data_IF_046382272032
#
_entry.id   IF_046382272032
#
_cell.length_a   1.000
_cell.length_b   1.000
_cell.length_c   1.000
_cell.angle_alpha   90.00
_cell.angle_beta   90.00
_cell.angle_gamma   90.00
#
_symmetry.space_group_name_H-M   'P 1'
#
loop_
_entity.id
_entity.type
_entity.pdbx_description
1 polymer ?
#
# COMPACT_ATOMS: atom_id res chain seq x y z
N UNK A 1 23.19 -16.92 37.25
CA UNK A 1 22.86 -15.66 37.50
C UNK A 1 21.75 -15.80 38.03
N UNK A 2 21.40 -15.49 39.21
CA UNK A 2 20.73 -14.73 40.59
C UNK A 2 18.99 -14.61 39.80
N UNK A 3 18.36 -15.35 40.40
CA UNK A 3 16.70 -15.34 40.07
C UNK A 3 16.30 -13.52 39.87
N UNK A 4 17.35 -12.62 41.07
CA UNK A 4 16.64 -11.43 40.78
C UNK A 4 17.38 -10.47 39.86
N UNK A 5 18.87 -10.84 39.29
CA UNK A 5 19.25 -10.43 38.33
C UNK A 5 18.19 -10.05 37.00
N UNK A 6 17.82 -11.45 36.50
CA UNK A 6 17.10 -11.72 35.70
C UNK A 6 15.81 -10.75 35.63
N UNK A 7 14.85 -10.74 36.82
CA UNK A 7 13.62 -9.90 37.05
C UNK A 7 13.92 -8.18 37.20
N UNK A 8 15.22 -7.74 37.74
CA UNK A 8 15.65 -6.38 37.43
C UNK A 8 15.72 -6.29 35.72
N UNK A 9 16.40 -6.81 35.10
CA UNK A 9 16.53 -7.01 33.53
C UNK A 9 14.73 -6.56 33.12
N UNK A 10 14.20 -7.39 33.58
CA UNK A 10 12.61 -7.61 33.01
C UNK A 10 11.98 -6.35 33.61
N UNK A 11 12.48 -6.32 34.47
CA UNK A 11 11.51 -4.83 35.54
C UNK A 11 12.00 -3.77 34.97
N UNK A 12 13.43 -3.45 34.46
CA UNK A 12 13.86 -1.95 33.90
C UNK A 12 13.60 -2.19 32.42
N UNK A 13 13.49 -3.29 31.37
CA UNK A 13 13.18 -3.24 30.37
C UNK A 13 11.89 -2.92 29.86
N UNK A 14 10.87 -3.34 30.79
CA UNK A 14 9.48 -2.96 31.38
C UNK A 14 9.09 -1.11 31.30
N UNK A 15 10.22 -0.54 32.49
CA UNK A 15 9.32 0.62 32.71
C UNK A 15 10.47 1.39 31.90
N UNK A 16 11.43 0.84 30.64
CA UNK A 16 12.04 2.12 29.48
C UNK A 16 11.15 2.29 28.88
N UNK A 17 9.93 1.20 28.71
CA UNK A 17 9.29 1.78 27.43
C UNK A 17 7.93 2.57 27.69
N UNK A 18 7.73 3.18 28.96
CA UNK A 18 6.56 3.77 29.61
C UNK A 18 7.17 5.37 29.80
N UNK A 19 8.58 5.72 28.66
CA UNK A 19 8.20 7.32 28.75
C UNK A 19 8.88 7.78 27.49
N UNK A 20 8.63 7.25 26.52
CA UNK A 20 8.77 7.51 25.29
C UNK A 20 7.65 7.72 24.43
N UNK A 21 7.03 8.95 24.10
CA UNK A 21 5.93 9.01 23.46
C UNK A 21 5.51 7.49 22.37
N UNK A 22 4.33 7.26 22.07
CA UNK A 22 4.20 6.56 20.65
C UNK A 22 5.07 6.44 19.91
N UNK A 23 6.32 5.44 19.51
CA UNK A 23 6.85 5.53 18.28
C UNK A 23 6.60 4.82 17.18
N UNK A 24 5.70 5.35 16.56
CA UNK A 24 4.60 4.91 15.28
C UNK A 24 6.34 4.63 14.04
N UNK A 25 6.61 3.47 13.70
CA UNK A 25 7.33 3.46 12.69
C UNK A 25 7.49 4.43 11.18
N UNK A 26 6.72 3.96 10.12
CA UNK A 26 6.23 5.39 9.21
C UNK A 26 4.78 5.62 9.49
N UNK A 27 4.18 6.66 9.13
CA UNK A 27 3.13 6.99 9.34
C UNK A 27 2.77 7.73 7.89
N UNK A 28 1.94 7.53 7.50
CA UNK A 28 1.10 8.05 6.03
C UNK A 28 0.40 9.12 6.46
N UNK A 29 -0.04 10.61 5.96
CA UNK A 29 -0.82 11.05 6.15
C UNK A 29 -1.01 11.77 5.05
N UNK A 30 -2.41 11.45 4.01
CA UNK A 30 -2.37 12.57 2.85
C UNK A 30 -3.55 12.64 2.28
N UNK A 31 -4.22 13.69 1.68
CA UNK A 31 -5.51 14.12 1.32
C UNK A 31 -5.42 14.14 -0.30
N UNK A 32 -5.99 13.47 -1.20
CA UNK A 32 -5.78 13.57 -2.74
C UNK A 32 -7.38 14.47 -2.89
N UNK A 33 -7.38 15.15 -3.75
CA UNK A 33 -8.19 15.85 -4.90
C UNK A 33 -8.20 15.73 -6.01
N UNK A 34 -9.16 14.60 -6.64
CA UNK A 34 -9.29 14.53 -8.29
C UNK A 34 -9.38 15.51 -8.98
N UNK A 35 -9.66 16.41 -8.43
CA UNK A 35 -10.12 17.26 -9.31
C UNK A 35 -9.45 18.52 -9.43
N UNK A 36 -7.64 18.36 -8.50
CA UNK A 36 -6.38 18.80 -8.76
C UNK A 36 -5.63 18.60 -9.70
N UNK A 37 -4.84 18.60 -9.89
CA UNK A 37 -3.35 17.90 -10.55
C UNK A 37 -2.13 17.28 -9.87
N UNK A 38 -2.46 18.30 -8.79
CA UNK A 38 -1.35 17.67 -7.35
C UNK A 38 -2.09 18.01 -6.03
N UNK A 39 -2.05 17.32 -5.23
CA UNK A 39 -2.08 16.50 -3.41
C UNK A 39 -0.97 17.18 -2.32
N UNK A 40 -1.07 17.41 -1.44
CA UNK A 40 0.00 17.57 -0.12
C UNK A 40 -0.10 16.13 0.47
N UNK A 41 0.96 15.44 0.61
CA UNK A 41 1.12 14.42 1.34
C UNK A 41 2.16 14.88 2.83
N UNK A 42 2.27 13.54 3.75
CA UNK A 42 3.02 13.75 4.80
C UNK A 42 3.15 12.17 5.36
N UNK A 43 4.88 11.99 5.13
CA UNK A 43 4.97 11.16 6.25
C UNK A 43 6.25 11.06 6.69
N UNK A 44 5.42 9.94 8.14
CA UNK A 44 6.87 10.86 9.41
C UNK A 44 7.89 9.63 9.54
N UNK A 45 8.61 8.69 10.02
CA UNK A 45 9.64 7.95 10.27
C UNK A 45 10.11 8.09 11.96
N UNK A 46 9.83 7.64 12.29
CA UNK A 46 10.24 7.00 13.80
C UNK A 46 10.97 5.96 14.43
N UNK A 47 12.31 6.08 14.70
CA UNK A 47 13.16 4.70 15.33
C UNK A 47 13.54 5.23 16.54
N UNK A 48 13.71 4.43 17.52
CA UNK A 48 14.72 4.19 18.60
C UNK A 48 15.57 3.48 19.07
N UNK A 49 16.99 3.37 18.83
CA UNK A 49 17.49 2.75 19.13
C UNK A 49 18.70 2.95 20.58
N UNK A 50 18.39 1.53 21.17
CA UNK A 50 18.91 1.19 22.39
C UNK A 50 20.63 0.64 22.35
N UNK A 51 21.41 1.01 23.23
CA UNK A 51 22.61 0.48 22.87
C UNK A 51 22.96 0.24 24.70
N UNK A 52 22.75 -1.39 25.25
CA UNK A 52 22.66 -1.65 26.50
C UNK A 52 24.02 -1.87 27.17
N UNK A 53 24.56 -1.57 27.90
CA UNK A 53 25.62 -1.89 28.45
C UNK A 53 25.22 -2.11 30.38
N UNK A 54 24.41 -3.58 30.97
CA UNK A 54 24.00 -3.75 32.19
C UNK A 54 25.36 -3.53 33.05
N UNK A 55 26.49 -4.02 32.42
CA UNK A 55 27.80 -4.36 33.62
C UNK A 55 28.72 -3.46 33.50
N UNK A 56 28.49 -2.40 32.76
CA UNK A 56 29.42 -1.03 32.60
C UNK A 56 30.27 -1.35 31.17
N UNK A 57 31.88 -0.92 31.40
CA UNK A 57 32.55 -1.53 30.18
C UNK A 57 32.95 -0.32 29.50
N UNK A 58 33.77 -0.67 28.58
CA UNK A 58 34.43 0.49 27.67
C UNK A 58 33.34 1.45 26.73
N UNK A 59 32.62 0.79 26.20
CA UNK A 59 31.64 1.29 25.83
C UNK A 59 30.27 2.08 26.33
N UNK A 60 30.54 1.61 27.63
CA UNK A 60 29.23 2.49 28.99
C UNK A 60 30.29 3.72 28.85
N UNK A 61 31.59 3.28 29.45
CA UNK A 61 32.68 4.50 29.57
C UNK A 61 32.76 5.38 28.79
N UNK A 62 32.79 5.35 27.52
CA UNK A 62 32.85 6.31 26.18
C UNK A 62 31.40 6.64 26.12
N UNK A 63 30.27 6.33 26.41
CA UNK A 63 28.55 6.97 26.12
C UNK A 63 28.29 7.78 27.50
N UNK A 64 29.01 7.66 28.72
CA UNK A 64 28.24 8.12 30.10
C UNK A 64 28.61 9.26 29.95
N UNK A 65 27.10 10.04 30.13
CA UNK A 65 27.15 11.46 30.74
C UNK A 65 26.88 12.35 28.87
N UNK A 66 27.43 11.47 27.82
CA UNK A 66 26.74 11.85 26.67
C UNK A 66 25.09 12.46 26.54
N UNK A 67 25.06 13.98 25.54
CA UNK A 67 23.71 13.50 25.44
C UNK A 67 24.24 15.25 24.46
N UNK A 68 23.02 14.44 22.96
CA UNK A 68 23.70 15.64 21.80
C UNK A 68 21.65 15.82 21.45
N UNK A 69 21.95 16.84 20.56
CA UNK A 69 20.56 16.38 19.57
C UNK A 69 21.09 17.25 18.05
N UNK A 70 20.88 16.82 16.61
CA UNK A 70 20.73 17.22 15.56
C UNK A 70 19.74 17.31 15.18
N UNK A 71 19.38 18.12 14.58
CA UNK A 71 18.01 18.81 14.19
C UNK A 71 18.32 19.88 12.66
N UNK A 72 17.64 19.63 11.83
CA UNK A 72 17.39 20.61 10.66
C UNK A 72 16.65 20.45 9.62
N UNK A 73 16.28 21.14 8.83
CA UNK A 73 15.29 21.48 8.02
C UNK A 73 15.82 21.26 6.69
N UNK A 74 14.98 21.13 5.53
CA UNK A 74 15.50 21.38 3.83
C UNK A 74 14.83 21.44 3.50
N UNK A 75 14.51 22.38 2.32
CA UNK A 75 13.82 22.42 0.93
C UNK A 75 14.27 21.57 0.13
N UNK A 76 13.57 21.20 -1.50
CA UNK A 76 13.91 21.20 -2.71
C UNK A 76 14.80 21.60 -3.41
N UNK A 77 15.47 22.69 -3.23
CA UNK A 77 16.67 23.61 -3.06
C UNK A 77 18.31 22.89 -2.65
N UNK A 78 17.56 22.02 -1.70
CA UNK A 78 18.93 21.51 -1.07
C UNK A 78 19.43 20.30 -2.26
N UNK A 79 20.60 20.37 -2.30
CA UNK A 79 20.97 18.73 -3.26
C UNK A 79 20.69 17.25 -2.75
N UNK A 80 21.14 17.29 -1.64
CA UNK A 80 20.79 16.46 -0.71
C UNK A 80 19.00 15.95 -0.71
N UNK A 81 17.95 16.61 -0.62
CA UNK A 81 16.48 16.63 -0.80
C UNK A 81 16.56 16.36 -1.82
N UNK A 82 17.21 16.94 -3.23
CA UNK A 82 16.88 16.02 -4.63
C UNK A 82 17.04 14.46 -4.31
N UNK A 83 18.47 14.43 -4.36
CA UNK A 83 18.85 13.08 -4.08
C UNK A 83 17.68 12.15 -3.78
N UNK A 84 16.96 12.66 -2.28
CA UNK A 84 16.14 11.90 -1.69
C UNK A 84 14.78 11.91 -2.54
N UNK A 85 14.44 12.71 -3.19
CA UNK A 85 13.08 13.05 -3.85
C UNK A 85 13.41 12.18 -5.02
N UNK A 86 14.32 12.35 -5.54
CA UNK A 86 14.96 11.16 -6.95
C UNK A 86 14.74 10.29 -6.88
N UNK A 87 15.34 9.16 -5.21
CA UNK A 87 15.08 7.60 -4.87
C UNK A 87 13.92 7.64 -4.47
N UNK A 88 13.01 8.60 -3.97
CA UNK A 88 11.84 7.91 -3.57
C UNK A 88 10.62 8.13 -5.17
N UNK A 89 11.00 8.77 -5.96
CA UNK A 89 10.11 9.01 -7.70
C UNK A 89 10.40 7.92 -7.94
N UNK A 90 12.06 7.24 -7.87
CA UNK A 90 12.79 5.80 -8.27
C UNK A 90 11.94 4.93 -7.85
N UNK A 91 11.43 4.52 -6.53
CA UNK A 91 10.94 3.21 -6.35
C UNK A 91 9.49 3.44 -5.90
N UNK A 92 8.91 4.72 -6.47
CA UNK A 92 7.18 4.76 -7.26
C UNK A 92 6.87 4.43 -8.38
N UNK A 93 7.61 4.52 -9.30
CA UNK A 93 8.24 4.01 -10.36
C UNK A 93 8.62 2.89 -10.78
N UNK A 94 9.02 2.05 -9.81
CA UNK A 94 9.84 0.53 -9.94
C UNK A 94 8.79 -0.59 -8.99
N UNK A 95 7.25 0.60 -8.17
CA UNK A 95 6.60 -0.03 -7.78
C UNK A 95 5.38 -0.09 -8.68
N UNK A 96 5.96 0.55 -9.80
CA UNK A 96 4.73 0.62 -11.57
C UNK A 96 3.68 1.48 -10.66
N UNK A 97 3.58 3.01 -10.19
CA UNK A 97 2.76 3.68 -9.74
C UNK A 97 3.49 4.90 -11.02
N UNK A 98 2.70 5.42 -11.65
CA UNK A 98 2.90 7.11 -12.53
C UNK A 98 3.02 7.74 -11.83
N UNK A 99 2.41 8.05 -10.35
CA UNK A 99 2.69 9.71 -9.32
C UNK A 99 4.09 9.78 -9.12
N UNK A 100 4.29 10.93 -8.79
CA UNK A 100 5.53 11.59 -8.74
C UNK A 100 5.19 12.41 -7.64
N UNK A 101 6.33 12.92 -6.98
CA UNK A 101 6.76 13.77 -5.72
C UNK A 101 7.01 14.95 -5.75
N UNK A 102 6.60 16.35 -6.27
CA UNK A 102 7.08 17.47 -6.22
C UNK A 102 7.54 18.49 -4.88
N UNK A 103 8.64 19.22 -4.71
CA UNK A 103 8.40 20.29 -4.24
C UNK A 103 8.42 19.66 -2.19
N UNK A 104 9.03 18.95 -1.97
CA UNK A 104 10.01 17.84 -1.12
C UNK A 104 10.59 18.58 0.09
N UNK A 105 10.31 18.57 1.22
CA UNK A 105 10.58 19.15 2.57
C UNK A 105 10.95 18.26 3.35
N UNK A 106 12.23 18.27 3.91
CA UNK A 106 12.50 17.57 4.81
C UNK A 106 12.35 17.98 6.14
N UNK A 107 12.41 17.22 7.61
CA UNK A 107 12.83 17.79 8.91
C UNK A 107 13.13 16.71 9.67
N UNK A 108 14.37 16.77 9.98
CA UNK A 108 15.26 15.70 11.11
C UNK A 108 15.17 16.39 12.47
N UNK A 109 14.88 15.44 13.49
CA UNK A 109 15.29 15.32 14.98
C UNK A 109 15.68 14.09 15.30
N UNK A 110 17.28 14.19 15.50
CA UNK A 110 17.88 12.90 16.11
C UNK A 110 18.59 13.30 17.76
N UNK A 111 18.28 12.87 18.89
CA UNK A 111 18.35 12.82 20.08
C UNK A 111 19.05 11.41 20.72
N UNK A 112 20.58 11.87 21.00
CA UNK A 112 21.40 10.98 22.10
C UNK A 112 21.19 11.14 23.53
N UNK A 113 20.80 10.10 24.29
CA UNK A 113 20.22 10.58 25.44
C UNK A 113 21.03 9.23 25.94
N UNK A 114 22.56 8.85 27.08
CA UNK A 114 23.36 8.15 27.66
C UNK A 114 22.34 8.54 29.20
N UNK A 115 22.55 7.08 29.63
CA UNK A 115 22.25 6.55 31.08
C UNK A 115 23.05 5.40 31.47
N UNK A 116 23.14 5.32 32.97
CA UNK A 116 24.01 4.41 33.27
C UNK A 116 24.27 3.12 32.95
N UNK A 117 23.09 2.55 32.67
CA UNK A 117 22.97 1.14 32.33
C UNK A 117 22.79 0.88 30.62
N UNK A 118 22.27 2.10 29.63
CA UNK A 118 21.79 2.22 28.39
C UNK A 118 22.08 3.55 27.76
N UNK A 119 21.93 3.77 26.83
CA UNK A 119 22.07 4.99 25.66
C UNK A 119 20.72 4.84 24.56
N UNK A 120 19.52 5.76 24.66
CA UNK A 120 18.81 5.57 23.77
C UNK A 120 18.98 6.35 22.75
N UNK A 121 19.13 6.48 21.34
CA UNK A 121 19.24 7.35 20.44
C UNK A 121 17.64 7.13 19.63
N UNK A 122 16.97 8.39 19.60
CA UNK A 122 15.49 8.66 19.17
C UNK A 122 15.97 9.52 17.84
N UNK A 123 15.47 9.04 16.54
CA UNK A 123 14.98 9.38 15.49
C UNK A 123 13.97 9.24 14.83
N UNK A 124 13.58 10.64 14.54
CA UNK A 124 12.57 11.28 14.02
C UNK A 124 12.73 12.08 11.98
N UNK A 125 12.57 11.37 11.55
CA UNK A 125 12.21 11.91 9.78
C UNK A 125 11.00 12.45 9.64
N UNK A 126 10.43 13.68 8.83
CA UNK A 126 9.30 14.18 8.38
C UNK A 126 9.81 14.27 7.00
N UNK A 127 9.00 14.06 6.08
CA UNK A 127 8.93 14.28 4.91
C UNK A 127 7.00 15.19 4.11
N UNK A 128 7.16 15.97 3.62
CA UNK A 128 6.40 16.98 3.57
C UNK A 128 6.81 17.75 2.08
N UNK A 129 5.68 16.88 1.24
CA UNK A 129 5.81 17.26 -0.22
C UNK A 129 4.36 17.29 -1.23
N UNK A 130 4.53 17.27 -2.69
CA UNK A 130 3.29 17.68 -3.04
C UNK A 130 3.21 16.34 -4.15
N UNK A 131 2.54 15.17 -3.86
CA UNK A 131 1.91 14.42 -4.84
C UNK A 131 1.45 15.23 -6.06
N UNK A 132 2.03 14.62 -7.46
CA UNK A 132 1.18 14.52 -9.06
C UNK A 132 1.31 13.52 -9.65
N UNK A 133 0.47 13.59 -10.41
CA UNK A 133 0.36 12.52 -11.57
C UNK A 133 0.10 11.51 -11.37
N UNK A 134 -0.80 11.59 -10.07
CA UNK A 134 -1.28 10.47 -9.48
C UNK A 134 -2.97 10.01 -10.34
N UNK A 135 -3.54 11.01 -10.81
CA UNK A 135 -4.76 10.80 -11.57
C UNK A 135 -4.44 10.26 -13.07
N UNK A 136 -4.97 9.12 -13.17
CA UNK A 136 -4.59 8.35 -14.21
C UNK A 136 -5.43 8.70 -15.30
N UNK A 137 -6.89 8.75 -15.61
CA UNK A 137 -7.86 8.79 -16.12
C UNK A 137 -9.00 9.87 -15.44
N UNK A 138 -9.64 10.66 -16.23
CA UNK A 138 -11.08 11.59 -15.75
C UNK A 138 -11.70 11.15 -17.13
N UNK A 139 -12.47 10.60 -16.49
CA UNK A 139 -14.34 10.94 -17.64
C UNK A 139 -15.28 11.51 -17.00
N UNK A 140 -16.42 11.62 -17.58
CA UNK A 140 -17.72 12.57 -17.03
C UNK A 140 -17.96 11.77 -15.65
N UNK A 141 -18.24 10.76 -15.60
CA UNK A 141 -18.44 10.03 -14.56
C UNK A 141 -17.12 9.95 -12.99
N UNK A 142 -16.48 9.40 -13.38
CA UNK A 142 -15.44 9.19 -12.15
C UNK A 142 -13.81 9.40 -12.85
N UNK A 143 -13.30 9.60 -11.91
CA UNK A 143 -11.64 9.83 -12.01
C UNK A 143 -10.92 8.86 -11.76
N UNK A 144 -10.22 8.02 -12.11
CA UNK A 144 -8.94 6.94 -11.45
C UNK A 144 -7.98 7.51 -10.67
N UNK A 145 -7.49 6.93 -9.78
CA UNK A 145 -6.62 7.67 -9.36
C UNK A 145 -5.70 6.80 -8.87
N UNK A 146 -4.22 6.91 -8.86
CA UNK A 146 -2.77 5.84 -8.27
C UNK A 146 -2.73 5.68 -7.04
N UNK A 147 -2.39 4.56 -6.64
CA UNK A 147 -2.50 4.26 -5.03
C UNK A 147 -1.56 3.37 -4.77
N UNK A 148 -0.25 3.22 -5.61
CA UNK A 148 0.54 2.58 -5.80
C UNK A 148 2.25 3.42 -5.10
N UNK A 149 2.37 4.24 -4.89
CA UNK A 149 3.16 5.81 -4.29
C UNK A 149 3.24 6.19 -3.04
N UNK A 150 2.39 4.93 -1.94
CA UNK A 150 2.38 5.54 -1.07
C UNK A 150 3.79 3.97 0.01
N UNK A 151 4.14 3.40 -0.92
CA UNK A 151 5.59 2.93 -0.05
C UNK A 151 6.87 4.04 -0.46
N UNK A 152 6.83 4.91 0.37
CA UNK A 152 8.01 5.61 0.11
C UNK A 152 9.00 5.31 1.47
N UNK A 153 10.02 4.40 0.39
CA UNK A 153 11.23 3.89 1.05
C UNK A 153 12.24 4.41 0.41
N UNK A 154 13.57 4.28 1.21
CA UNK A 154 14.82 4.31 0.11
C UNK A 154 15.82 3.70 0.94
N UNK A 155 16.12 3.54 0.10
CA UNK A 155 17.52 2.31 0.46
C UNK A 155 19.07 3.38 0.28
N UNK A 156 20.20 3.26 1.04
CA UNK A 156 21.27 4.02 1.38
C UNK A 156 21.42 4.93 2.29
N UNK A 157 22.60 5.56 1.86
CA UNK A 157 22.79 7.08 2.58
C UNK A 157 21.98 8.09 1.82
N UNK A 158 21.55 9.00 2.76
CA UNK A 158 20.94 10.30 2.50
C UNK A 158 21.53 11.37 3.53
N UNK A 159 22.54 12.35 2.64
CA UNK A 159 23.02 13.12 3.12
C UNK A 159 22.64 14.62 3.00
N UNK A 160 22.06 15.39 4.42
CA UNK A 160 21.05 17.02 3.84
C UNK A 160 22.19 17.59 5.23
N UNK A 161 23.04 18.54 4.38
CA UNK A 161 23.78 18.94 4.57
C UNK A 161 24.88 19.00 5.80
N UNK A 162 25.37 17.84 5.20
CA UNK A 162 26.53 17.04 6.14
C UNK A 162 25.45 16.37 7.28
N UNK A 163 24.75 16.18 7.31
CA UNK A 163 23.94 15.20 8.16
C UNK A 163 23.22 13.81 7.53
N UNK A 164 24.01 12.22 7.64
CA UNK A 164 23.35 11.01 7.39
C UNK A 164 21.85 10.98 8.09
N UNK A 165 20.44 11.03 7.38
CA UNK A 165 19.39 11.00 7.95
C UNK A 165 18.30 9.37 7.71
N UNK A 166 19.27 8.78 6.74
CA UNK A 166 18.68 7.54 7.05
C UNK A 166 19.17 6.43 7.59
N UNK A 167 20.85 6.10 7.28
CA UNK A 167 21.23 5.64 8.38
C UNK A 167 21.87 5.33 9.64
N UNK A 168 21.14 4.96 10.72
CA UNK A 168 21.14 4.97 11.60
C UNK A 168 22.99 4.97 12.27
N UNK A 169 23.24 3.38 11.70
CA UNK A 169 25.06 3.52 11.96
C UNK A 169 25.96 4.30 11.51
N UNK A 170 25.50 5.46 10.77
CA UNK A 170 26.40 6.57 9.70
C UNK A 170 26.57 7.68 10.60
N UNK A 171 24.88 7.60 11.34
CA UNK A 171 24.82 9.59 12.54
C UNK A 171 25.85 8.89 13.40
N UNK A 172 25.46 7.54 14.06
CA UNK A 172 26.82 7.32 15.38
C UNK A 172 27.83 7.54 14.48
N UNK A 173 28.60 7.07 13.30
CA UNK A 173 30.41 7.04 13.01
C UNK A 173 30.15 8.75 13.26
N UNK A 174 29.58 9.43 12.72
CA UNK A 174 29.91 11.03 12.85
C UNK A 174 29.88 11.64 13.91
N UNK A 175 28.92 11.32 14.98
CA UNK A 175 28.74 11.91 16.08
C UNK A 175 29.11 11.04 17.89
N UNK A 176 29.41 10.02 17.29
CA UNK A 176 30.39 9.17 17.90
C UNK A 176 30.83 8.29 17.71
N UNK A 177 32.20 8.55 17.13
CA UNK A 177 33.31 7.69 16.41
C UNK A 177 33.98 6.50 16.85
N UNK A 178 34.27 6.94 18.43
CA UNK A 178 34.68 5.69 19.18
C UNK A 178 33.53 5.03 19.99
N UNK A 179 32.25 4.99 19.67
CA UNK A 179 31.19 4.15 19.95
C UNK A 179 31.06 3.00 18.81
N UNK A 180 30.96 3.73 17.40
CA UNK A 180 31.16 3.32 16.27
C UNK A 180 31.60 2.44 15.96
N UNK A 181 33.40 2.29 16.42
CA UNK A 181 33.82 1.01 16.80
C UNK A 181 33.55 -0.36 16.90
N UNK A 182 32.69 0.08 18.37
CA UNK A 182 31.86 -1.79 18.53
C UNK A 182 31.23 -2.27 17.71
N UNK A 183 30.73 -1.33 16.66
CA UNK A 183 29.60 -1.90 16.21
C UNK A 183 30.09 -2.48 14.82
N UNK A 184 30.90 -1.99 14.36
CA UNK A 184 31.34 -1.81 12.88
C UNK A 184 32.14 -3.66 12.95
N UNK A 185 31.66 -4.62 11.64
CA UNK A 185 32.04 -6.15 11.59
C UNK A 185 31.55 -6.88 12.93
N UNK A 186 30.53 -6.62 13.55
CA UNK A 186 29.56 -6.79 14.20
C UNK A 186 28.22 -6.83 13.99
N UNK A 187 27.44 -8.24 14.62
CA UNK A 187 26.07 -8.03 14.24
C UNK A 187 24.95 -7.22 14.45
N UNK A 188 26.08 -6.11 15.49
CA UNK A 188 25.23 -4.71 15.65
C UNK A 188 25.30 -3.89 14.31
N UNK A 189 25.89 -4.22 13.37
CA UNK A 189 25.86 -3.74 12.02
C UNK A 189 24.75 -3.74 11.36
N UNK A 190 24.51 -4.94 11.39
CA UNK A 190 23.27 -5.66 10.90
C UNK A 190 21.76 -4.82 11.49
N UNK A 191 21.99 -4.39 12.42
CA UNK A 191 20.96 -3.82 12.87
C UNK A 191 21.11 -1.95 12.93
N UNK A 192 22.04 -1.82 12.91
CA UNK A 192 22.50 -0.29 12.71
C UNK A 192 22.27 0.26 11.33
N UNK A 193 22.43 -0.82 10.56
CA UNK A 193 22.01 -0.05 8.94
C UNK A 193 21.36 -0.54 8.31
N UNK A 194 20.12 -0.62 9.06
CA UNK A 194 18.45 -1.03 8.35
C UNK A 194 17.91 0.93 8.58
N UNK A 195 17.49 1.24 7.19
CA UNK A 195 17.27 2.30 6.90
C UNK A 195 16.27 2.77 7.88
N UNK A 196 16.22 4.18 8.37
CA UNK A 196 14.56 5.01 9.04
C UNK A 196 13.45 4.97 7.98
N UNK A 197 14.12 5.06 6.66
CA UNK A 197 13.23 5.80 5.82
C UNK A 197 12.32 4.58 5.34
N UNK A 198 11.79 3.91 5.62
CA UNK A 198 11.23 2.21 5.08
C UNK A 198 9.09 2.40 5.58
N UNK A 199 8.87 3.08 4.44
CA UNK A 199 7.12 2.80 4.23
C UNK A 199 6.79 1.74 3.44
N UNK A 200 7.49 0.41 3.47
CA UNK A 200 7.16 -0.22 2.44
C UNK A 200 6.03 -1.36 2.76
N UNK A 201 5.74 -1.69 4.12
CA UNK A 201 4.35 -2.23 4.68
C UNK A 201 3.86 -1.33 4.34
N UNK A 202 3.76 -0.28 4.29
CA UNK A 202 2.12 1.17 4.08
C UNK A 202 1.29 0.17 2.68
N UNK A 203 1.94 -0.03 1.88
CA UNK A 203 2.07 -0.23 0.07
C UNK A 203 1.55 -1.92 0.55
N UNK A 204 2.42 -2.59 0.75
CA UNK A 204 2.38 -4.40 0.84
C UNK A 204 1.16 -4.54 1.33
N UNK A 205 0.16 -3.78 2.62
CA UNK A 205 -1.19 -3.97 3.48
C UNK A 205 -2.10 -3.62 2.48
N UNK A 206 -2.49 -4.64 1.76
CA UNK A 206 -3.77 -4.32 0.55
C UNK A 206 -4.76 -3.12 1.24
N UNK A 207 -4.79 -2.21 0.16
CA UNK A 207 -6.01 -1.36 0.55
C UNK A 207 -7.11 -1.67 1.12
N UNK A 208 -7.61 -2.99 0.84
CA UNK A 208 -9.12 -3.68 0.60
C UNK A 208 -8.75 -4.07 2.35
N UNK A 209 -7.89 -4.45 2.96
CA UNK A 209 -7.30 -4.63 4.62
C UNK A 209 -6.92 -3.45 5.40
N UNK A 210 -7.53 -2.02 5.02
CA UNK A 210 -7.52 -0.55 5.44
C UNK A 210 -8.88 -0.47 5.88
N UNK A 211 -9.46 0.11 6.98
CA UNK A 211 -10.41 0.49 7.50
C UNK A 211 -11.14 1.38 6.50
N UNK A 212 -11.82 1.55 6.45
CA UNK A 212 -12.83 2.32 5.00
C UNK A 212 -13.89 3.24 5.88
N UNK A 213 -13.91 4.31 5.86
CA UNK A 213 -15.10 5.21 6.36
C UNK A 213 -15.31 5.97 5.22
N UNK A 214 -16.89 6.27 5.06
CA UNK A 214 -17.51 7.08 4.24
C UNK A 214 -17.83 8.11 4.96
N UNK A 215 -17.63 9.53 4.65
CA UNK A 215 -18.23 10.40 4.97
C UNK A 215 -18.77 11.59 4.05
N UNK A 216 -20.27 11.38 4.31
CA UNK A 216 -21.91 12.17 3.41
C UNK A 216 -21.99 13.09 4.32
N UNK A 217 -21.05 14.04 5.33
CA UNK A 217 -22.08 15.18 6.04
C UNK A 217 -21.32 16.17 5.35
N UNK A 218 -20.46 16.25 4.64
CA UNK A 218 -20.05 17.96 3.95
C UNK A 218 -21.06 17.96 2.70
N UNK A 219 -21.33 17.23 2.06
CA UNK A 219 -22.94 17.38 1.30
C UNK A 219 -24.27 18.13 1.94
N UNK A 220 -24.45 18.20 3.35
CA UNK A 220 -25.58 18.63 4.19
C UNK A 220 -25.09 20.07 4.01
N UNK A 221 -26.62 20.89 3.79
CA UNK A 221 -26.71 22.27 4.13
C UNK A 221 -26.24 22.87 5.19
N UNK A 222 -26.53 21.89 6.68
CA UNK A 222 -26.27 22.04 7.99
C UNK A 222 -24.36 22.14 7.94
N UNK A 223 -23.87 21.91 7.31
CA UNK A 223 -22.33 21.02 7.35
C UNK A 223 -21.49 22.46 7.91
N UNK A 224 -21.34 23.63 7.93
CA UNK A 224 -20.65 24.65 8.35
C UNK A 224 -21.20 24.88 9.92
N UNK A 225 -22.14 24.14 10.29
CA UNK A 225 -22.78 24.45 11.91
C UNK A 225 -21.92 23.43 12.80
N UNK A 226 -21.59 22.23 12.17
CA UNK A 226 -20.65 21.34 13.30
C UNK A 226 -19.07 21.84 12.64
N UNK A 227 -18.56 22.50 12.47
CA UNK A 227 -17.19 23.24 12.32
C UNK A 227 -16.29 22.19 11.11
N UNK A 228 -17.01 21.63 10.25
CA UNK A 228 -16.65 21.22 9.12
C UNK A 228 -15.44 22.22 8.02
N UNK A 229 -14.11 21.55 7.48
CA UNK A 229 -13.39 22.23 7.21
C UNK A 229 -13.93 23.35 5.65
N UNK A 230 -13.78 24.46 5.02
CA UNK A 230 -14.29 24.80 4.09
C UNK A 230 -13.80 24.34 2.87
N UNK A 231 -12.93 23.49 3.03
CA UNK A 231 -12.27 22.97 1.60
C UNK A 231 -12.98 21.75 1.52
N UNK A 232 -13.80 20.85 2.32
CA UNK A 232 -14.73 19.87 1.89
C UNK A 232 -16.14 20.29 1.88
N UNK A 233 -16.37 21.19 2.45
CA UNK A 233 -17.88 22.04 1.98
C UNK A 233 -18.47 21.79 0.73
N UNK A 234 -19.48 21.06 0.40
CA UNK A 234 -20.19 20.03 -1.13
C UNK A 234 -19.48 19.15 -1.18
N UNK A 235 -18.54 18.46 -0.61
CA UNK A 235 -18.31 17.71 -1.13
C UNK A 235 -18.38 15.72 0.14
N UNK A 236 -18.61 14.87 -1.17
CA UNK A 236 -17.91 13.89 0.33
C UNK A 236 -16.86 13.17 0.11
N UNK A 237 -16.60 12.81 1.55
CA UNK A 237 -15.07 11.98 1.60
C UNK A 237 -14.89 10.73 1.67
N UNK A 238 -14.04 9.90 1.01
CA UNK A 238 -13.37 8.38 1.32
C UNK A 238 -12.30 8.39 2.08
N UNK A 239 -12.03 8.02 3.18
CA UNK A 239 -10.92 8.09 4.16
C UNK A 239 -10.52 6.22 3.96
N UNK A 240 -9.53 5.82 4.08
CA UNK A 240 -8.65 4.74 4.40
C UNK A 240 -7.78 4.60 5.24
N UNK A 241 -8.02 4.16 6.49
CA UNK A 241 -7.08 3.84 7.90
C UNK A 241 -6.70 2.74 8.19
N UNK A 242 -5.40 2.62 8.57
CA UNK A 242 -4.43 1.37 8.81
C UNK A 242 -3.83 1.40 10.31
N UNK A 243 -3.23 0.96 11.03
CA UNK A 243 -2.27 0.34 11.91
C UNK A 243 -3.54 0.21 13.12
N UNK A 244 -4.28 -0.02 13.50
CA UNK A 244 -5.18 -0.79 14.55
C UNK A 244 -4.85 -2.25 13.91
N UNK A 245 -4.41 -3.20 15.54
CA UNK A 245 -4.83 -4.58 15.49
C UNK A 245 -6.56 -4.80 15.03
N UNK A 246 -6.81 -5.59 13.93
CA UNK A 246 -7.94 -6.24 14.05
C UNK A 246 -8.34 -7.18 13.23
N UNK A 247 -9.01 -8.18 13.26
CA UNK A 247 -9.55 -9.40 12.44
C UNK A 247 -8.84 -9.46 11.07
N UNK A 248 -9.08 -7.52 10.21
CA UNK A 248 -8.82 -7.78 8.51
C UNK A 248 -7.47 -7.25 8.76
N UNK A 249 -7.37 -6.70 9.36
CA UNK A 249 -5.22 -5.73 8.81
C UNK A 249 -4.96 -6.85 9.76
N UNK A 250 -4.89 -7.85 10.25
CA UNK A 250 -4.07 -8.61 11.34
C UNK A 250 -3.22 -7.97 12.66
N UNK A 251 -2.84 -8.34 13.42
CA UNK A 251 -1.67 -7.89 14.49
C UNK A 251 -1.38 -7.05 14.16
N UNK A 252 -0.67 -5.90 14.41
CA UNK A 252 0.18 -4.85 13.91
C UNK A 252 1.20 -5.26 15.50
N UNK A 253 2.28 -5.49 14.80
CA UNK A 253 3.79 -5.96 15.99
C UNK A 253 4.49 -5.06 15.57
N UNK A 254 4.85 -4.55 16.64
CA UNK A 254 6.21 -3.66 16.54
C UNK A 254 7.87 -4.58 15.87
N UNK A 255 8.06 -3.93 15.04
CA UNK A 255 9.53 -3.97 14.33
C UNK A 255 10.56 -3.92 15.24
N UNK A 256 11.02 -5.22 16.05
CA UNK A 256 12.12 -5.03 16.64
C UNK A 256 13.63 -5.84 16.17
N UNK A 257 14.19 -5.28 16.46
CA UNK A 257 16.12 -5.76 15.89
C UNK A 257 17.21 -6.10 16.70
N UNK A 258 17.54 -6.98 16.86
CA UNK A 258 18.42 -7.20 18.39
C UNK A 258 19.42 -7.60 17.87
N UNK A 259 20.84 -7.21 18.15
CA UNK A 259 22.38 -7.97 18.41
C UNK A 259 22.99 -8.13 19.97
N UNK A 260 23.68 -8.82 19.85
CA UNK A 260 24.70 -8.95 21.02
C UNK A 260 25.77 -8.67 20.40
N UNK A 261 26.98 -7.96 21.35
CA UNK A 261 28.51 -7.76 20.82
C UNK A 261 29.26 -8.39 22.50
N UNK A 262 30.04 -8.93 22.27
CA UNK A 262 31.30 -9.73 23.08
C UNK A 262 32.25 -8.89 22.54
N UNK A 263 32.84 -7.77 23.50
CA UNK A 263 34.02 -6.76 23.75
C UNK A 263 34.98 -7.56 25.00
N UNK A 264 34.85 -6.03 25.76
CA UNK A 264 35.60 -6.36 27.08
C UNK A 264 34.52 -6.77 28.24
N UNK A 265 33.35 -6.46 27.76
CA UNK A 265 31.61 -6.87 28.63
C UNK A 265 30.61 -7.13 27.43
N UNK A 266 30.03 -7.72 27.90
CA UNK A 266 28.31 -8.19 26.77
C UNK A 266 27.42 -6.81 26.47
N UNK A 267 27.27 -6.40 25.83
CA UNK A 267 26.43 -5.97 25.26
C UNK A 267 25.18 -6.07 24.21
N UNK A 268 24.31 -5.47 24.13
CA UNK A 268 23.16 -5.55 23.23
C UNK A 268 22.77 -3.97 22.73
N UNK A 269 22.18 -4.34 21.73
CA UNK A 269 21.98 -3.42 20.55
C UNK A 269 20.78 -3.39 20.29
N UNK A 270 19.74 -2.72 20.13
CA UNK A 270 17.85 -3.10 19.89
C UNK A 270 17.55 -1.77 19.31
N UNK A 271 16.87 -2.36 17.98
CA UNK A 271 16.52 -1.03 17.22
C UNK A 271 14.83 -1.10 17.11
N UNK A 272 13.84 -0.54 17.47
CA UNK A 272 12.76 -0.67 17.98
C UNK A 272 11.86 0.31 17.07
N UNK A 273 10.62 0.01 16.51
CA UNK A 273 10.02 0.93 15.84
C UNK A 273 8.48 0.38 16.12
N UNK A 274 7.57 0.96 16.19
CA UNK A 274 6.29 0.41 16.41
C UNK A 274 5.85 -0.20 14.97
N UNK A 275 4.55 -0.18 14.80
CA UNK A 275 3.31 -0.35 14.02
C UNK A 275 3.90 0.43 12.76
N UNK A 276 3.49 0.72 11.60
CA UNK A 276 3.47 1.55 10.71
C UNK A 276 1.91 1.47 10.31
N UNK A 277 1.25 3.18 10.48
CA UNK A 277 0.35 3.21 10.25
C UNK A 277 -0.02 3.97 8.32
N UNK A 278 -1.35 4.56 8.37
CA UNK A 278 -1.50 5.71 7.15
C UNK A 278 -2.88 5.92 7.14
N UNK A 279 -3.19 6.73 6.62
CA UNK A 279 -4.35 8.26 6.83
C UNK A 279 -4.29 8.33 4.87
N UNK A 280 -5.31 7.78 4.62
CA UNK A 280 -5.33 8.67 3.30
C UNK A 280 -6.80 8.82 2.88
N UNK A 281 -7.10 9.99 2.49
CA UNK A 281 -8.47 11.06 2.49
C UNK A 281 -8.58 10.81 0.77
N UNK A 282 -9.56 10.96 0.22
CA UNK A 282 -9.78 11.62 -1.11
C UNK A 282 -11.31 11.91 -1.03
N UNK A 283 -11.21 13.34 -1.99
CA UNK A 283 -12.48 14.07 -2.28
C UNK A 283 -13.24 13.65 -3.05
N UNK A 284 -14.56 12.63 -2.67
CA UNK A 284 -15.52 11.95 -3.69
C UNK A 284 -15.65 10.53 -2.76
N UNK A 285 -16.49 9.61 -3.24
CA UNK A 285 -16.98 8.07 -3.23
C UNK A 285 -15.79 7.59 -3.54
N UNK A 286 -15.06 6.78 -3.30
CA UNK A 286 -13.90 6.13 -3.64
C UNK A 286 -14.28 4.41 -3.39
N UNK A 287 -14.27 3.43 -4.72
CA UNK A 287 -14.18 2.24 -4.48
C UNK A 287 -12.39 1.55 -5.47
N UNK A 288 -11.92 1.21 -4.49
CA UNK A 288 -10.73 0.29 -4.97
C UNK A 288 -11.09 -0.83 -5.52
N UNK A 289 -9.88 -0.70 -6.92
CA UNK A 289 -9.48 -1.38 -7.69
C UNK A 289 -8.26 -1.89 -7.90
N UNK A 290 -7.72 -2.51 -8.76
CA UNK A 290 -6.32 -3.29 -9.52
C UNK A 290 -5.96 -2.83 -11.28
N UNK A 291 -4.99 -2.11 -11.47
CA UNK A 291 -4.57 -1.54 -12.80
C UNK A 291 -3.17 -2.30 -12.84
N UNK A 292 -3.05 -3.51 -13.61
CA UNK A 292 -1.75 -3.94 -13.82
C UNK A 292 -0.91 -4.45 -12.63
N UNK A 293 -1.21 -4.96 -11.27
CA UNK A 293 -0.76 -5.13 -10.53
C UNK A 293 -0.65 -3.76 -9.41
N UNK A 294 -1.08 -2.40 -9.70
CA UNK A 294 -0.75 -1.35 -8.78
C UNK A 294 -2.45 -1.22 -8.25
N UNK A 295 -2.45 -1.13 -6.88
CA UNK A 295 -3.77 -0.67 -7.09
C UNK A 295 -4.38 0.76 -7.07
N UNK A 296 -5.33 0.92 -7.43
CA UNK A 296 -6.15 1.96 -7.78
C UNK A 296 -6.99 2.53 -7.12
N UNK A 297 -8.35 3.78 -6.87
CA UNK A 297 -9.20 4.27 -6.53
C UNK A 297 -10.08 4.91 -7.89
N UNK A 298 -10.98 3.98 -8.42
CA UNK A 298 -12.11 5.19 -9.10
C UNK A 298 -13.05 5.98 -8.22
N UNK A 299 -12.85 7.37 -8.07
CA UNK A 299 -13.51 8.16 -7.72
C UNK A 299 -14.74 8.83 -8.30
N UNK A 300 -16.06 9.17 -7.29
CA UNK A 300 -16.96 9.97 -7.86
C UNK A 300 -17.89 10.56 -7.06
N UNK A 301 -17.90 11.87 -7.34
CA UNK A 301 -18.78 12.88 -6.94
C UNK A 301 -19.47 12.47 -5.61
N UNK A 302 -20.00 11.49 -5.89
CA UNK A 302 -21.51 10.94 -5.29
C UNK A 302 -21.18 9.20 -4.96
N UNK A 303 -21.89 9.09 -3.69
CA UNK A 303 -21.73 7.48 -3.92
C UNK A 303 -22.82 6.79 -4.34
N UNK A 304 -23.22 5.73 -4.63
CA UNK A 304 -24.23 4.87 -5.99
C UNK A 304 -25.01 4.70 -5.28
N UNK A 305 -26.21 4.70 -5.89
CA UNK A 305 -27.68 4.71 -5.30
C UNK A 305 -28.23 3.49 -4.55
N UNK A 306 -28.49 4.13 -3.31
CA UNK A 306 -29.07 3.05 -2.30
C UNK A 306 -27.46 2.59 -1.36
N UNK A 307 -26.36 2.87 -1.51
CA UNK A 307 -25.40 3.27 -0.35
C UNK A 307 -25.74 3.37 1.09
N UNK A 308 -25.57 2.43 1.26
CA UNK A 308 -25.94 2.36 3.13
C UNK A 308 -24.64 2.28 3.75
N UNK A 309 -24.34 3.25 4.88
CA UNK A 309 -23.17 2.58 5.17
C UNK A 309 -22.94 1.77 6.36
N UNK A 310 -22.40 1.05 6.06
CA UNK A 310 -22.49 -0.22 6.62
C UNK A 310 -20.42 -0.53 6.69
N UNK A 311 -20.17 -0.32 8.14
CA UNK A 311 -18.87 -0.54 8.53
C UNK A 311 -18.43 -1.65 8.10
N UNK A 312 -18.57 -2.32 6.99
CA UNK A 312 -17.96 -3.55 6.59
C UNK A 312 -17.74 -3.30 5.01
N UNK A 313 -16.59 -2.64 4.73
CA UNK A 313 -16.03 -2.69 3.68
C UNK A 313 -15.49 -3.91 2.34
N UNK A 314 -16.62 -3.40 1.47
CA UNK A 314 -16.65 -4.75 0.43
C UNK A 314 -17.96 -4.23 -0.93
N UNK A 315 -17.74 -3.91 -1.49
CA UNK A 315 -18.54 -3.75 -2.52
C UNK A 315 -17.97 -4.40 -3.70
N UNK A 316 -18.12 -5.28 -4.57
CA UNK A 316 -17.50 -5.78 -5.96
C UNK A 316 -17.82 -4.56 -7.00
N UNK A 317 -16.71 -4.49 -7.79
CA UNK A 317 -17.16 -3.45 -8.96
C UNK A 317 -17.88 -3.60 -10.06
N UNK A 318 -18.21 -4.84 -9.98
CA UNK A 318 -19.05 -5.40 -10.95
C UNK A 318 -20.53 -4.53 -11.37
N UNK A 319 -20.81 -3.77 -10.29
CA UNK A 319 -22.35 -2.93 -10.73
C UNK A 319 -21.74 -1.24 -11.52
N UNK A 320 -20.00 -1.23 -11.63
CA UNK A 320 -19.68 -0.09 -12.20
C UNK A 320 -18.70 0.21 -13.48
N UNK A 321 -18.56 -1.22 -14.03
CA UNK A 321 -18.21 -1.52 -15.23
C UNK A 321 -19.42 -2.09 -16.50
N UNK A 322 -20.43 -1.35 -16.25
CA UNK A 322 -21.72 -1.49 -16.97
C UNK A 322 -21.57 -0.42 -18.08
N UNK A 323 -20.47 -0.73 -19.24
CA UNK A 323 -20.89 0.08 -20.48
C UNK A 323 -19.78 0.71 -20.87
N UNK A 324 -18.77 1.24 -20.17
CA UNK A 324 -17.85 2.38 -21.21
C UNK A 324 -16.59 1.92 -21.12
N UNK A 325 -16.13 1.64 -19.94
CA UNK A 325 -14.33 1.33 -19.65
C UNK A 325 -13.50 0.34 -20.46
N UNK A 326 -13.65 -0.33 -21.40
CA UNK A 326 -12.59 -1.42 -22.34
C UNK A 326 -11.71 -0.57 -23.10
N UNK A 327 -12.27 0.35 -23.55
CA UNK A 327 -11.47 1.01 -24.97
C UNK A 327 -10.08 1.56 -24.35
N UNK A 328 -10.35 2.28 -23.54
CA UNK A 328 -9.36 3.54 -23.18
C UNK A 328 -8.28 2.55 -22.33
N UNK A 329 -8.21 1.50 -21.64
CA UNK A 329 -7.36 1.12 -21.00
C UNK A 329 -5.86 0.09 -21.73
N UNK A 330 -6.42 -0.27 -22.92
CA UNK A 330 -5.76 -0.41 -24.21
C UNK A 330 -4.16 0.17 -24.48
N UNK A 331 -4.63 1.17 -24.54
CA UNK A 331 -3.47 2.16 -24.96
C UNK A 331 -2.51 2.86 -24.13
N UNK A 332 -2.71 2.80 -22.50
CA UNK A 332 -1.57 2.49 -22.26
C UNK A 332 -0.78 1.62 -21.73
N UNK A 333 -1.34 0.35 -21.82
CA UNK A 333 -0.54 -0.85 -21.93
C UNK A 333 0.15 -1.36 -23.24
N UNK A 334 0.23 -0.20 -24.24
CA UNK A 334 0.82 -0.39 -25.86
C UNK A 334 1.96 0.26 -25.83
N UNK A 335 1.79 1.55 -24.82
CA UNK A 335 3.04 2.53 -24.99
C UNK A 335 4.34 2.31 -24.26
N UNK A 336 3.94 0.88 -22.89
CA UNK A 336 4.53 0.35 -21.87
C UNK A 336 5.44 -0.91 -22.19
N UNK A 337 4.78 -1.92 -23.21
CA UNK A 337 4.91 -3.04 -23.71
C UNK A 337 5.52 -2.75 -24.62
N UNK A 338 5.08 -1.84 -25.83
CA UNK A 338 6.24 -1.28 -27.25
C UNK A 338 7.44 -1.39 -26.74
N UNK A 339 7.77 -0.63 -25.19
CA UNK A 339 9.06 -0.04 -25.25
C UNK A 339 10.05 -0.83 -24.78
N UNK A 340 9.72 -1.90 -24.33
CA UNK A 340 9.95 -3.37 -23.48
C UNK A 340 10.34 -4.56 -24.91
N UNK A 341 9.46 -4.29 -25.90
CA UNK A 341 9.51 -5.10 -26.82
C UNK A 341 10.26 -4.79 -28.19
N UNK A 342 10.33 -3.31 -28.23
CA UNK A 342 11.38 -2.65 -29.31
C UNK A 342 13.11 -2.98 -28.84
N UNK A 343 13.17 -3.48 -27.72
CA UNK A 343 14.83 -3.37 -27.40
C UNK A 343 15.18 -4.76 -28.11
N UNK A 344 14.45 -5.78 -27.85
CA UNK A 344 14.55 -7.61 -28.16
C UNK A 344 14.75 -7.82 -29.49
N UNK A 345 13.97 -7.05 -30.39
CA UNK A 345 13.46 -7.27 -31.68
C UNK A 345 14.82 -6.86 -33.13
N UNK A 346 15.72 -7.55 -33.32
CA UNK A 346 16.23 -7.15 -34.48
C UNK A 346 15.42 -6.93 -35.94
N UNK A 347 15.75 -5.30 -36.80
CA UNK A 347 14.64 -5.14 -37.78
C UNK A 347 15.11 -5.95 -38.82
N UNK A 348 14.12 -6.86 -38.81
CA UNK A 348 13.44 -7.90 -40.25
C UNK A 348 11.83 -7.52 -39.84
N UNK A 349 11.30 -6.24 -40.84
CA UNK A 349 9.93 -6.42 -40.96
C UNK A 349 9.19 -7.23 -41.91
N UNK A 350 8.80 -8.08 -40.78
CA UNK A 350 7.37 -9.09 -41.52
C UNK A 350 6.73 -8.49 -41.27
N UNK A 351 6.36 -7.81 -42.64
CA UNK A 351 4.88 -6.64 -42.69
C UNK A 351 4.60 -7.29 -44.69
N UNK A 352 3.55 -7.29 -44.75
CA UNK A 352 2.73 -8.08 -46.38
C UNK A 352 3.72 -6.83 -47.07
N UNK A 353 4.23 -7.37 -48.07
CA UNK A 353 5.16 -6.57 -48.64
C UNK A 353 4.44 -5.33 -49.43
N UNK A 354 4.42 -4.40 -49.82
CA UNK A 354 3.78 -3.14 -50.35
C UNK A 354 3.26 -3.58 -51.92
N UNK A 355 4.07 -4.55 -52.57
CA UNK A 355 3.88 -4.67 -54.17
C UNK A 355 2.45 -5.46 -53.84
N UNK A 356 2.10 -6.11 -52.72
CA UNK A 356 0.58 -6.89 -52.91
C UNK A 356 -0.93 -5.45 -52.70
N UNK A 357 -0.32 -4.76 -52.24
CA UNK A 357 -1.60 -3.53 -51.43
C UNK A 357 -2.15 -3.12 -53.17
N UNK A 358 -3.53 -3.03 -53.34
CA UNK A 358 -4.62 -2.57 -54.07
C UNK A 358 -5.22 -1.27 -53.84
N UNK A 359 -5.30 0.18 -53.60
CA UNK A 359 -6.12 0.71 -53.33
C UNK A 359 -7.59 0.86 -53.71
N UNK A 360 -8.16 1.11 -53.08
CA UNK A 360 -9.70 1.00 -53.85
C UNK A 360 -10.41 2.39 -53.16
N UNK A 361 -10.86 2.94 -53.99
CA UNK A 361 -11.87 4.01 -54.01
C UNK A 361 -13.46 4.09 -53.19
N UNK A 362 -13.56 4.54 -52.13
CA UNK A 362 -14.78 4.54 -51.39
C UNK A 362 -15.49 5.69 -51.77
N UNK A 363 -16.33 5.82 -52.81
CA UNK A 363 -17.60 6.96 -53.02
C UNK A 363 -17.76 6.37 -54.02
N UNK A 364 -19.16 5.62 -55.12
CA UNK A 364 -19.84 6.51 -56.00
C UNK A 364 -21.41 6.47 -55.71
N UNK A 365 -22.22 5.78 -54.89
CA UNK A 365 -23.30 5.86 -53.97
C UNK A 365 -23.97 6.68 -53.09
N UNK A 366 -23.93 7.47 -53.11
CA UNK A 366 -24.96 8.45 -52.11
C UNK A 366 -23.96 9.87 -51.85
N UNK A 367 -23.90 10.73 -52.39
CA UNK A 367 -23.92 12.07 -52.36
C UNK A 367 -23.23 12.88 -50.84
N UNK A 368 -22.23 12.00 -50.47
CA UNK A 368 -21.68 12.71 -49.31
C UNK A 368 -19.78 12.70 -49.61
N UNK A 369 -19.40 13.77 -48.38
CA UNK A 369 -17.61 13.92 -48.10
C UNK A 369 -16.70 13.47 -49.01
N UNK A 370 -15.98 12.86 -49.62
CA UNK A 370 -14.45 12.01 -49.79
C UNK A 370 -13.40 12.55 -48.77
N UNK A 371 -13.26 11.85 -48.60
CA UNK A 371 -11.99 11.98 -47.34
C UNK A 371 -10.67 11.08 -47.81
N UNK A 372 -9.78 11.66 -47.52
CA UNK A 372 -8.33 11.16 -48.63
C UNK A 372 -7.68 9.94 -48.06
N UNK A 373 -8.35 9.11 -47.00
CA UNK A 373 -8.20 8.23 -46.54
C UNK A 373 -8.41 6.79 -47.11
N UNK A 374 -7.52 6.45 -48.42
CA UNK A 374 -7.72 5.18 -48.98
C UNK A 374 -7.18 4.20 -48.57
N UNK A 375 -8.43 3.26 -48.02
CA UNK A 375 -8.16 2.27 -47.85
C UNK A 375 -8.01 0.35 -48.65
N UNK A 376 -6.62 0.06 -47.86
CA UNK A 376 -5.97 -0.96 -49.16
C UNK A 376 -6.07 -2.23 -48.80
N UNK A 377 -6.89 -3.05 -50.03
CA UNK A 377 -7.21 -4.47 -49.82
C UNK A 377 -5.82 -5.32 -50.67
N UNK A 378 -5.81 -6.42 -49.64
CA UNK A 378 -5.27 -7.61 -50.47
C UNK A 378 -5.67 -8.05 -52.16
N UNK A 379 -4.68 -8.23 -52.43
CA UNK A 379 -5.12 -8.29 -53.78
C UNK A 379 -5.84 -9.45 -54.17
N UNK A 380 -6.04 -10.86 -52.92
CA UNK A 380 -6.79 -11.81 -53.43
C UNK A 380 -7.11 -12.08 -52.21
N UNK A 381 -8.42 -12.56 -52.31
CA UNK A 381 -9.65 -12.90 -51.24
C UNK A 381 -10.11 -13.98 -51.14
N UNK A 382 -8.71 -14.89 -51.03
CA UNK A 382 -8.96 -16.51 -50.82
C UNK A 382 -9.70 -17.08 -49.83
N UNK A 383 -9.26 -16.25 -48.57
CA UNK A 383 -8.83 -17.06 -47.17
C UNK A 383 -10.14 -16.31 -46.52
N UNK A 384 -10.76 -15.14 -46.85
CA UNK A 384 -11.76 -14.40 -45.93
C UNK A 384 -13.21 -15.14 -45.59
N UNK A 385 -13.25 -15.79 -46.82
CA UNK A 385 -14.80 -17.02 -46.73
C UNK A 385 -15.07 -17.78 -45.66
N UNK A 386 -13.60 -18.27 -44.96
CA UNK A 386 -13.68 -19.18 -43.91
C UNK A 386 -14.53 -19.26 -42.47
N UNK A 387 -15.04 -17.74 -41.83
CA UNK A 387 -15.25 -17.93 -41.00
C UNK A 387 -16.82 -17.12 -40.63
N UNK A 388 -17.44 -16.89 -41.94
CA UNK A 388 -18.78 -16.52 -41.47
C UNK A 388 -19.93 -17.33 -40.93
N UNK A 389 -20.08 -18.00 -40.47
CA UNK A 389 -21.19 -19.01 -40.21
C UNK A 389 -21.28 -19.45 -38.72
N UNK A 390 -20.86 -18.54 -37.38
CA UNK A 390 -20.81 -18.27 -36.24
C UNK A 390 -21.66 -17.85 -35.35
N UNK A 391 -21.91 -16.68 -36.32
CA UNK A 391 -22.69 -15.48 -35.31
C UNK A 391 -24.47 -15.21 -35.80
N UNK A 392 -25.21 -15.93 -36.62
CA UNK A 392 -26.66 -15.81 -36.65
C UNK A 392 -27.43 -17.53 -36.21
N UNK A 393 -27.82 -17.37 -35.16
CA UNK A 393 -28.67 -18.66 -34.80
C UNK A 393 -28.95 -17.63 -33.07
N UNK A 394 -30.50 -17.34 -33.06
CA UNK A 394 -31.35 -17.52 -31.68
C UNK A 394 -31.45 -16.03 -31.19
N UNK A 395 -32.49 -15.13 -31.50
CA UNK A 395 -33.23 -14.34 -30.52
C UNK A 395 -34.04 -14.80 -30.17
N UNK A 396 -34.17 -14.94 -28.71
CA UNK A 396 -36.33 -15.36 -28.15
C UNK A 396 -36.41 -14.49 -26.97
N UNK A 397 -37.61 -14.67 -26.85
CA UNK A 397 -38.58 -13.38 -25.70
C UNK A 397 -38.98 -13.52 -24.84
N UNK A 398 -38.89 -12.70 -23.94
CA UNK A 398 -38.99 -12.78 -21.99
C UNK A 398 -40.37 -12.83 -22.22
N UNK A 399 -41.06 -13.43 -20.86
CA UNK A 399 -42.35 -12.75 -20.55
C UNK A 399 -42.18 -11.88 -18.83
N UNK A 400 -43.41 -11.75 -18.02
CA UNK A 400 -43.25 -10.82 -17.70
C UNK A 400 -42.89 -11.28 -15.97
N UNK A 401 -42.88 -10.78 -14.56
CA UNK A 401 -42.86 -11.00 -13.46
C UNK A 401 -43.78 -11.44 -12.23
N UNK A 402 -43.52 -12.79 -11.64
CA UNK A 402 -43.97 -13.11 -10.72
C UNK A 402 -43.79 -12.64 -8.83
N UNK A 403 -44.79 -12.11 -8.35
CA UNK A 403 -43.84 -11.88 -7.05
C UNK A 403 -43.71 -13.20 -6.10
N UNK A 404 -42.86 -12.82 -5.26
CA UNK A 404 -42.95 -13.62 -4.21
C UNK A 404 -41.67 -13.19 -3.12
N UNK A 405 -42.35 -12.79 -1.99
CA UNK A 405 -41.00 -12.30 -0.80
C UNK A 405 -41.18 -13.45 -0.51
N UNK A 406 -39.32 -13.75 -0.31
CA UNK A 406 -38.87 -14.68 0.84
C UNK A 406 -38.02 -13.60 1.89
N UNK A 407 -38.19 -13.66 3.08
CA UNK A 407 -36.96 -13.60 4.29
C UNK A 407 -35.86 -14.40 3.78
N UNK A 408 -34.59 -13.48 3.92
CA UNK A 408 -33.54 -14.07 4.03
C UNK A 408 -32.83 -14.02 5.45
N UNK A 409 -32.29 -14.29 6.35
CA UNK A 409 -31.67 -14.71 7.41
C UNK A 409 -29.97 -14.76 6.86
N UNK A 410 -29.18 -13.87 7.17
CA UNK A 410 -27.68 -14.51 6.92
C UNK A 410 -27.77 -16.02 7.85
N UNK A 411 -26.75 -16.53 6.40
CA UNK A 411 -25.70 -17.96 7.17
C UNK A 411 -24.45 -17.80 6.71
N UNK A 412 -23.60 -17.58 7.16
CA UNK A 412 -22.47 -17.86 7.40
C UNK A 412 -22.45 -19.16 8.16
N UNK A 413 -22.58 -20.45 7.22
CA UNK A 413 -22.08 -21.98 7.31
C UNK A 413 -22.68 -22.71 6.55
N UNK A 414 -21.78 -23.65 5.73
CA UNK A 414 -22.66 -24.76 4.76
C UNK A 414 -22.42 -26.23 5.71
N UNK A 415 -23.24 -26.59 6.20
CA UNK A 415 -23.36 -28.35 6.48
C UNK A 415 -24.83 -28.05 6.74
N UNK A 416 -25.79 -28.07 5.26
CA UNK A 416 -26.78 -28.38 4.84
C UNK A 416 -27.49 -28.19 3.92
N UNK A 417 -27.22 -29.08 2.37
CA UNK A 417 -27.73 -29.70 1.73
C UNK A 417 -27.55 -31.09 1.57
N UNK A 418 -28.46 -31.97 1.63
CA UNK A 418 -28.24 -33.06 1.20
C UNK A 418 -27.83 -33.68 -0.11
N UNK A 419 -27.16 -33.75 -0.38
CA UNK A 419 -26.43 -33.38 -2.39
C UNK A 419 -26.57 -35.08 -2.75
N UNK A 420 -27.49 -36.01 -2.01
CA UNK A 420 -27.71 -37.39 -2.46
C UNK A 420 -26.15 -38.00 -3.34
N UNK A 421 -24.93 -37.39 -2.91
CA UNK A 421 -23.90 -38.01 -3.36
C UNK A 421 -23.19 -38.50 -2.00
N UNK A 422 -23.25 -39.86 -2.04
CA UNK A 422 -22.72 -40.72 -1.16
C UNK A 422 -20.95 -40.73 -0.92
N UNK A 423 -20.36 -39.85 -1.86
CA UNK A 423 -18.88 -39.72 -1.71
C UNK A 423 -18.44 -38.05 -1.20
N UNK A 424 -19.46 -37.59 -1.25
CA UNK A 424 -19.04 -35.77 -0.44
C UNK A 424 -18.45 -35.74 0.75
N UNK A 425 -17.39 -35.51 1.37
CA UNK A 425 -16.79 -35.75 2.34
C UNK A 425 -16.10 -33.80 2.26
N UNK A 426 -16.97 -33.20 3.54
CA UNK A 426 -16.54 -32.56 3.70
C UNK A 426 -15.06 -32.10 3.83
N UNK A 427 -14.17 -31.22 3.62
CA UNK A 427 -12.36 -31.41 3.83
C UNK A 427 -12.49 -29.68 4.80
N UNK A 428 -12.87 -30.10 6.01
CA UNK A 428 -12.48 -29.15 7.17
C UNK A 428 -11.06 -28.58 7.61
N UNK A 429 -9.93 -29.02 6.98
CA UNK A 429 -8.94 -28.66 7.09
C UNK A 429 -8.22 -27.41 6.62
N UNK A 430 -9.05 -26.87 5.82
CA UNK A 430 -8.59 -25.73 4.94
C UNK A 430 -8.85 -24.46 5.85
N UNK A 431 -9.99 -23.79 6.24
CA UNK A 431 -10.98 -23.29 7.21
C UNK A 431 -10.88 -23.04 8.04
N UNK A 432 -10.32 -22.09 8.86
CA UNK A 432 -10.05 -22.27 10.74
C UNK A 432 -11.40 -22.32 11.64
N UNK A 433 -12.53 -22.78 11.17
CA UNK A 433 -13.90 -22.32 11.98
C UNK A 433 -14.61 -23.99 11.01
N UNK A 434 -15.09 -25.05 11.77
CA UNK A 434 -16.16 -25.93 11.54
C UNK A 434 -17.26 -25.77 12.31
N UNK A 435 -18.29 -25.97 12.12
CA UNK A 435 -19.62 -26.02 12.92
C UNK A 435 -19.92 -27.18 13.46
N UNK A 436 -19.30 -27.70 14.59
CA UNK A 436 -19.30 -29.31 14.86
C UNK A 436 -20.68 -29.78 15.31
N UNK A 437 -21.71 -30.02 14.46
CA UNK A 437 -22.99 -30.47 14.83
C UNK A 437 -23.34 -32.24 15.59
N UNK A 438 -23.92 -32.12 15.78
CA UNK A 438 -24.08 -33.35 16.80
C UNK A 438 -24.36 -34.78 15.18
N UNK A 439 -25.02 -34.41 14.39
CA UNK A 439 -25.16 -35.14 13.24
C UNK A 439 -24.13 -35.08 11.81
N UNK A 440 -23.25 -34.83 12.34
CA UNK A 440 -21.88 -34.08 11.13
C UNK A 440 -20.75 -35.21 11.21
N UNK A 441 -20.64 -35.74 10.08
CA UNK A 441 -19.95 -37.35 9.60
C UNK A 441 -18.70 -36.87 9.48
N UNK A 442 -18.42 -36.24 9.93
CA UNK A 442 -16.68 -35.45 9.38
C UNK A 442 -15.63 -36.84 10.05
N UNK A 443 -15.20 -37.25 9.36
CA UNK A 443 -13.90 -38.28 9.97
C UNK A 443 -12.57 -37.27 10.64
N UNK A 444 -12.09 -36.33 10.83
CA UNK A 444 -11.34 -35.43 11.22
C UNK A 444 -11.08 -35.36 12.82
N UNK A 445 -10.11 -35.63 13.31
CA UNK A 445 -9.89 -35.41 14.72
C UNK A 445 -10.54 -33.84 15.69
N UNK A 446 -10.46 -33.11 14.56
CA UNK A 446 -10.84 -31.47 15.60
C UNK A 446 -12.11 -31.48 15.79
N UNK A 447 -13.59 -32.22 15.02
CA UNK A 447 -14.61 -32.42 15.70
C UNK A 447 -14.68 -33.88 16.95
N UNK A 448 -14.14 -34.63 16.71
CA UNK A 448 -13.86 -35.56 17.70
C UNK A 448 -13.82 -35.18 19.51
N UNK A 449 -13.14 -34.20 19.87
CA UNK A 449 -13.12 -33.41 20.92
C UNK A 449 -13.77 -32.61 21.46
N UNK A 450 -14.80 -31.63 20.06
CA UNK A 450 -15.82 -30.84 20.97
C UNK A 450 -17.24 -32.27 21.40
N UNK A 451 -17.07 -32.77 20.17
CA UNK A 451 -18.18 -34.14 20.35
C UNK A 451 -18.39 -34.69 22.12
N UNK A 452 -17.18 -34.56 22.04
CA UNK A 452 -16.75 -35.86 23.59
C UNK A 452 -16.92 -35.15 24.73
N UNK A 453 -17.56 -33.71 24.48
CA UNK A 453 -17.93 -32.61 25.97
C UNK A 453 -19.44 -32.55 25.82
N UNK A 454 -20.38 -33.42 24.93
CA UNK A 454 -21.54 -32.59 24.71
C UNK A 454 -22.23 -33.75 25.48
N UNK A 455 -21.73 -35.05 25.74
CA UNK A 455 -22.15 -36.34 26.39
C UNK A 455 -21.91 -36.21 28.08
#
# INVERSE_FOLDING_TARGET
MSRAVILTVLLVSLIVVGTTAPAWAAQLDARINPDNDSSPFKMSYLKTVFIEYPNGGNLFDELRGKQWTVTGTADSSNPGVQELMNKLNQGIADDGSQARISDLNVFYDFHLKARNISTSIDYKVILEGILTNYVITKDSQRTLIDLGWRGLSVDGEIVIDGVEINIPLNLIRDQEPQAYTFFVGTEAEDVLNRNLINADFILEQPMTKWHFLFDPTGINVDAHTFGLDESISGFVVSSWTMGESSIREGIQIEKIYEAEIMSDEKYFIRSVQSADQGNLAAIGFGALDRLDGVEIAGITPRPPEGYATTSTGGFPIMIVYGMAGMAAIGGIGFFIYSNRSLKHIKSEQTGIDPGRLVGYQTSASSGGYQTNRGEAQLKDDTDYQKHRNVYEETQQQSPPPQTSTPTMIDQACGCEADSGDPDYSCDCAMQGHCICSADCKCTTDVCKEAVGQLS
#
